data_IF_354638615678
#
_entry.id   IF_354638615678
#
_cell.length_a   1.000
_cell.length_b   1.000
_cell.length_c   1.000
_cell.angle_alpha   90.00
_cell.angle_beta   90.00
_cell.angle_gamma   90.00
#
_symmetry.space_group_name_H-M   'P 1'
#
loop_
_entity.id
_entity.type
_entity.pdbx_description
1 polymer ?
#
# COMPACT_ATOMS: atom_id res chain seq x y z
N UNK A 1 -3.12 -3.72 -9.24
CA UNK A 1 -2.30 -3.87 -10.45
C UNK A 1 -1.63 -3.21 -11.28
N UNK A 2 -0.69 -3.70 -11.68
CA UNK A 2 0.50 -2.60 -12.61
C UNK A 2 0.59 -3.19 -13.80
N UNK A 3 0.95 -2.24 -14.53
CA UNK A 3 1.71 -2.46 -16.23
C UNK A 3 2.38 -1.06 -15.96
N UNK A 4 3.06 -1.39 -16.80
CA UNK A 4 4.31 -0.64 -17.65
C UNK A 4 3.73 -0.29 -19.09
N UNK A 5 3.88 1.01 -19.51
CA UNK A 5 3.63 1.09 -20.95
C UNK A 5 4.92 2.28 -21.48
N UNK A 6 5.15 1.93 -22.34
CA UNK A 6 6.17 2.77 -23.16
C UNK A 6 5.60 2.41 -25.27
N UNK A 7 6.48 3.37 -25.36
CA UNK A 7 6.44 3.58 -26.96
C UNK A 7 7.92 3.50 -27.72
N UNK A 8 8.24 3.44 -29.02
CA UNK A 8 9.45 3.18 -29.65
C UNK A 8 10.10 4.25 -29.10
N UNK A 9 9.65 5.38 -28.78
CA UNK A 9 11.03 6.25 -29.01
C UNK A 9 10.67 7.32 -27.00
N UNK A 10 9.70 6.07 -26.58
CA UNK A 10 10.35 6.31 -24.61
C UNK A 10 10.56 7.40 -23.90
N UNK A 11 8.98 8.18 -24.13
CA UNK A 11 9.50 9.75 -23.89
C UNK A 11 9.49 10.02 -22.31
N UNK A 12 10.20 11.28 -21.96
CA UNK A 12 10.46 11.39 -20.60
C UNK A 12 9.12 12.18 -19.91
N UNK A 13 9.22 11.58 -19.52
CA UNK A 13 7.48 12.01 -18.49
C UNK A 13 8.07 12.68 -17.40
N UNK A 14 7.33 13.65 -16.51
CA UNK A 14 8.14 14.31 -15.48
C UNK A 14 7.30 14.98 -14.35
N UNK A 15 6.01 14.03 -13.99
CA UNK A 15 4.68 14.42 -13.55
C UNK A 15 4.16 12.91 -13.18
N UNK A 16 3.72 12.91 -11.90
CA UNK A 16 3.20 11.62 -11.39
C UNK A 16 1.31 12.31 -11.36
N UNK A 17 0.59 11.37 -11.75
CA UNK A 17 -0.52 11.25 -12.30
C UNK A 17 -1.77 10.34 -11.16
N UNK A 18 -3.10 11.02 -10.17
CA UNK A 18 -3.79 10.85 -9.77
C UNK A 18 -5.03 10.72 -10.03
N UNK A 19 -5.92 9.82 -10.32
CA UNK A 19 -7.20 9.68 -10.56
C UNK A 19 -8.33 8.78 -10.10
N UNK A 20 -9.37 9.08 -9.73
CA UNK A 20 -10.29 7.88 -9.24
C UNK A 20 -11.06 7.60 -10.31
N UNK A 21 -11.80 6.32 -10.03
CA UNK A 21 -11.94 5.72 -11.21
C UNK A 21 -13.30 4.95 -10.15
N UNK A 22 -14.30 4.25 -10.83
CA UNK A 22 -15.87 3.82 -10.30
C UNK A 22 -15.31 2.43 -9.18
N UNK A 23 -14.59 1.82 -9.88
CA UNK A 23 -14.05 0.68 -9.49
C UNK A 23 -12.67 0.59 -8.52
N UNK A 24 -12.07 1.86 -8.32
CA UNK A 24 -10.62 1.67 -8.00
C UNK A 24 -10.46 3.46 -7.99
N UNK A 25 -8.43 3.50 -7.66
CA UNK A 25 -8.30 4.64 -8.42
C UNK A 25 -6.85 4.09 -9.32
N UNK A 26 -6.68 5.16 -10.18
CA UNK A 26 -5.16 4.91 -10.97
C UNK A 26 -4.39 6.02 -10.34
N UNK A 27 -3.06 5.30 -10.51
CA UNK A 27 -1.64 5.96 -10.01
C UNK A 27 -0.98 5.89 -11.34
N UNK A 28 0.03 6.96 -11.88
CA UNK A 28 0.85 7.20 -13.35
C UNK A 28 1.93 7.77 -12.94
N UNK A 29 3.34 6.34 -12.86
CA UNK A 29 4.40 7.39 -12.72
C UNK A 29 5.50 7.17 -13.65
N UNK A 30 6.31 8.26 -13.88
CA UNK A 30 7.45 7.83 -14.83
C UNK A 30 8.65 6.96 -14.74
N UNK A 31 8.60 6.15 -15.64
CA UNK A 31 10.29 5.53 -15.54
C UNK A 31 11.16 5.90 -16.11
N UNK A 32 12.42 5.64 -15.30
CA UNK A 32 13.51 6.05 -15.19
C UNK A 32 14.16 5.84 -16.89
N UNK A 33 13.29 4.85 -17.77
CA UNK A 33 13.80 4.55 -19.01
C UNK A 33 12.88 4.62 -20.36
N UNK A 34 11.96 5.79 -19.62
CA UNK A 34 11.06 6.55 -20.38
C UNK A 34 9.86 5.74 -20.59
N UNK A 35 8.16 6.30 -20.17
CA UNK A 35 7.00 5.78 -20.49
C UNK A 35 6.50 6.06 -18.92
N UNK A 36 5.40 5.31 -18.66
CA UNK A 36 4.80 5.30 -17.44
C UNK A 36 5.01 3.65 -16.93
N UNK A 37 4.71 3.90 -15.40
CA UNK A 37 4.38 2.76 -14.35
C UNK A 37 2.95 3.13 -14.18
N UNK A 38 1.90 2.46 -14.45
CA UNK A 38 0.40 2.26 -14.22
C UNK A 38 0.05 1.70 -12.94
N UNK A 39 -0.09 1.67 -12.03
CA UNK A 39 -1.14 0.95 -10.52
C UNK A 39 -2.56 1.59 -10.33
N UNK A 40 -3.12 0.57 -10.48
CA UNK A 40 -4.48 0.50 -10.33
C UNK A 40 -5.28 -0.68 -9.14
N UNK A 41 -4.93 0.71 -8.25
CA UNK A 41 -5.69 -0.03 -7.03
C UNK A 41 -7.13 -0.79 -7.28
N UNK A 42 -7.74 -1.46 -7.06
CA UNK A 42 -9.07 -2.28 -7.22
C UNK A 42 -9.09 -3.15 -6.32
N UNK A 43 -10.83 -3.50 -5.45
CA UNK A 43 -10.74 -5.13 -5.48
C UNK A 43 -11.16 -6.10 -6.03
N UNK A 44 -10.01 -7.02 -6.29
CA UNK A 44 -10.03 -8.02 -7.44
C UNK A 44 -10.89 -9.26 -6.69
N UNK A 45 -11.60 -9.43 -7.24
CA UNK A 45 -12.52 -11.03 -7.20
C UNK A 45 -11.34 -12.16 -7.98
N UNK A 46 -11.66 -12.95 -7.32
CA UNK A 46 -10.63 -14.56 -7.56
C UNK A 46 -11.44 -15.12 -9.23
N UNK A 47 -12.76 -14.80 -9.16
CA UNK A 47 -13.13 -15.37 -10.30
C UNK A 47 -12.81 -14.45 -11.57
N UNK A 48 -12.08 -13.14 -11.55
CA UNK A 48 -11.84 -12.26 -12.76
C UNK A 48 -10.64 -12.09 -13.01
N UNK A 49 -9.73 -12.97 -12.07
CA UNK A 49 -8.24 -12.74 -12.45
C UNK A 49 -7.71 -13.46 -13.68
N UNK A 50 -8.03 -14.45 -14.67
CA UNK A 50 -7.82 -14.40 -15.91
C UNK A 50 -8.09 -13.84 -16.87
N UNK A 51 -9.26 -12.97 -16.91
CA UNK A 51 -9.44 -11.48 -18.11
C UNK A 51 -8.90 -10.52 -17.81
N UNK A 52 -7.94 -10.10 -16.20
CA UNK A 52 -7.59 -8.85 -15.96
C UNK A 52 -6.08 -9.44 -17.34
N UNK A 53 -5.83 -10.50 -17.21
CA UNK A 53 -4.33 -10.53 -18.47
C UNK A 53 -4.47 -10.08 -19.31
N UNK A 54 -5.84 -9.81 -20.09
CA UNK A 54 -6.00 -9.28 -21.09
C UNK A 54 -5.74 -8.02 -21.09
N UNK A 55 -5.55 -7.12 -22.44
CA UNK A 55 -5.03 -6.07 -23.07
C UNK A 55 -6.85 -5.26 -22.87
N UNK A 56 -7.37 -5.86 -23.57
CA UNK A 56 -8.94 -5.60 -23.27
C UNK A 56 -9.20 -5.46 -21.98
N UNK A 57 -9.01 -6.11 -20.68
CA UNK A 57 -9.11 -5.25 -19.72
C UNK A 57 -8.82 -4.05 -19.06
N UNK A 58 -7.94 -3.33 -19.43
CA UNK A 58 -6.95 -2.68 -19.43
C UNK A 58 -7.59 -1.97 -20.08
N UNK A 59 -8.02 -1.63 -21.33
CA UNK A 59 -8.46 -1.12 -22.26
C UNK A 59 -9.73 -0.34 -21.80
N UNK A 60 -10.61 -1.18 -21.09
CA UNK A 60 -11.76 -0.93 -20.93
C UNK A 60 -11.59 -0.04 -19.31
N UNK A 61 -10.87 -0.26 -18.76
CA UNK A 61 -10.62 0.59 -17.34
C UNK A 61 -10.24 1.50 -17.92
N UNK A 62 -9.13 1.90 -18.86
CA UNK A 62 -8.65 2.90 -18.85
C UNK A 62 -9.89 4.18 -19.65
N UNK A 63 -10.80 3.53 -20.37
CA UNK A 63 -12.27 4.41 -20.88
C UNK A 63 -12.93 4.47 -19.80
N UNK A 64 -12.99 4.38 -18.68
CA UNK A 64 -13.64 4.55 -17.41
C UNK A 64 -13.00 5.87 -16.75
N UNK A 65 -11.73 6.06 -16.96
CA UNK A 65 -10.76 7.44 -16.90
C UNK A 65 -11.32 8.36 -17.87
N UNK A 66 -11.48 10.12 -17.01
CA UNK A 66 -11.73 10.86 -17.85
C UNK A 66 -10.51 11.72 -18.47
N UNK A 67 -9.45 11.40 -17.60
CA UNK A 67 -7.95 12.60 -17.78
C UNK A 67 -7.12 11.23 -18.11
N UNK A 68 -6.59 10.13 -17.76
CA UNK A 68 -5.76 9.33 -17.91
C UNK A 68 -5.75 8.86 -19.31
N UNK A 69 -7.00 8.72 -19.90
CA UNK A 69 -6.77 7.88 -20.79
C UNK A 69 -6.49 8.95 -22.39
N UNK A 70 -6.68 10.34 -21.87
CA UNK A 70 -6.33 11.12 -22.35
C UNK A 70 -4.85 11.35 -22.83
N UNK A 71 -4.22 11.86 -21.54
CA UNK A 71 -2.54 11.85 -20.99
C UNK A 71 -2.30 10.68 -21.80
N UNK A 72 -2.23 9.50 -21.46
CA UNK A 72 -1.84 8.56 -22.42
C UNK A 72 -1.73 8.38 -24.07
N UNK A 73 -2.61 8.91 -24.54
CA UNK A 73 -3.25 9.17 -26.07
C UNK A 73 -1.89 10.03 -26.32
N UNK A 74 -2.09 11.12 -25.86
CA UNK A 74 -0.97 12.67 -26.26
C UNK A 74 0.35 11.86 -25.79
N UNK A 75 0.52 10.91 -25.24
CA UNK A 75 2.03 10.49 -25.35
C UNK A 75 2.18 9.32 -26.03
N UNK A 76 1.75 9.32 -27.07
CA UNK A 76 1.34 8.32 -27.76
C UNK A 76 1.59 6.78 -26.94
N UNK A 77 1.59 6.20 -25.98
CA UNK A 77 1.90 5.30 -25.30
C UNK A 77 1.08 4.19 -25.65
N UNK A 78 1.25 2.82 -26.92
CA UNK A 78 0.71 2.03 -26.74
C UNK A 78 1.30 0.40 -26.80
N UNK A 79 2.04 0.45 -26.00
CA UNK A 79 2.46 -1.41 -25.33
C UNK A 79 2.44 -0.96 -24.08
N UNK A 80 1.82 -2.12 -23.78
CA UNK A 80 1.47 -2.37 -22.48
C UNK A 80 1.92 -3.69 -22.12
N UNK A 81 2.33 -3.85 -21.08
CA UNK A 81 3.19 -4.94 -20.38
C UNK A 81 2.42 -5.73 -19.75
N UNK A 82 2.33 -7.34 -19.79
CA UNK A 82 1.72 -8.15 -19.18
C UNK A 82 1.13 -7.64 -17.20
N UNK A 83 0.11 -7.54 -16.80
CA UNK A 83 -0.18 -7.01 -15.54
C UNK A 83 0.81 -8.05 -14.69
N UNK A 84 1.04 -6.97 -13.44
CA UNK A 84 1.80 -7.56 -12.24
C UNK A 84 0.48 -7.24 -11.22
N UNK A 85 0.12 -8.54 -11.00
CA UNK A 85 -1.21 -8.26 -10.08
C UNK A 85 -0.21 -8.40 -8.40
N UNK A 86 -0.75 -7.75 -7.61
CA UNK A 86 -0.26 -7.67 -5.90
C UNK A 86 -0.98 -7.52 -5.13
N UNK A 87 -1.19 -8.23 -4.14
CA UNK A 87 -2.01 -8.14 -3.20
C UNK A 87 -1.61 -7.08 -2.43
N UNK A 88 -2.49 -5.98 -1.71
CA UNK A 88 -2.53 -4.79 -0.83
C UNK A 88 -3.28 -4.73 -0.25
N UNK A 89 -3.36 -4.93 1.21
CA UNK A 89 -4.16 -4.99 2.25
C UNK A 89 -3.39 -3.64 3.59
N UNK A 90 -4.03 -2.87 4.16
CA UNK A 90 -3.92 -2.34 5.24
C UNK A 90 -3.49 -3.40 6.22
N UNK A 91 -2.50 -3.44 7.11
CA UNK A 91 -1.99 -3.99 8.09
C UNK A 91 -1.47 -3.78 9.10
N UNK A 92 -1.44 -4.54 10.15
CA UNK A 92 -1.19 -3.94 11.48
C UNK A 92 -0.71 -5.25 12.47
N UNK A 93 0.67 -5.25 12.50
CA UNK A 93 1.36 -6.50 13.54
C UNK A 93 1.72 -5.60 15.05
N UNK A 94 0.93 -6.36 15.85
CA UNK A 94 1.25 -6.37 17.05
C UNK A 94 2.35 -6.84 17.66
N UNK A 95 3.29 -5.96 18.04
CA UNK A 95 4.23 -6.40 18.45
C UNK A 95 4.70 -6.24 20.20
N UNK A 96 5.47 -7.54 20.86
CA UNK A 96 5.70 -7.76 22.13
C UNK A 96 7.59 -8.00 22.24
N UNK A 97 7.60 -7.14 23.35
CA UNK A 97 9.24 -7.02 23.89
C UNK A 97 8.94 -7.72 24.84
N UNK A 98 9.81 -8.34 25.06
CA UNK A 98 9.76 -9.12 26.29
C UNK A 98 11.37 -8.82 26.52
N UNK A 99 12.00 -8.14 27.80
CA UNK A 99 13.43 -8.03 28.14
C UNK A 99 13.67 -8.94 29.58
N UNK A 100 13.79 -10.06 29.71
CA UNK A 100 13.32 -10.65 31.23
C UNK A 100 15.18 -11.74 30.91
N UNK A 101 15.94 -10.78 31.99
CA UNK A 101 17.40 -11.89 32.28
C UNK A 101 17.32 -13.51 32.52
N UNK A 102 16.21 -13.75 32.94
CA UNK A 102 16.06 -15.47 33.23
C UNK A 102 14.97 -15.87 32.21
N UNK A 103 14.60 -15.55 30.42
CA UNK A 103 14.21 -16.02 30.00
C UNK A 103 14.62 -16.45 28.88
N UNK A 104 14.22 -17.66 27.97
CA UNK A 104 15.12 -17.63 26.65
C UNK A 104 14.08 -17.33 25.67
N UNK A 105 13.23 -16.29 26.09
CA UNK A 105 12.11 -15.86 24.99
C UNK A 105 13.37 -14.29 23.92
N UNK A 106 13.26 -14.79 22.66
CA UNK A 106 13.99 -13.92 21.80
C UNK A 106 12.72 -12.83 21.43
N UNK A 107 13.31 -11.26 22.08
CA UNK A 107 13.03 -10.33 21.13
C UNK A 107 12.74 -10.07 19.77
N UNK A 108 11.52 -9.67 19.73
CA UNK A 108 11.46 -9.84 17.74
C UNK A 108 10.37 -8.14 17.69
N UNK A 109 11.22 -7.66 17.11
CA UNK A 109 11.31 -6.13 16.66
C UNK A 109 10.45 -5.80 14.90
N UNK A 110 9.39 -5.69 14.46
CA UNK A 110 9.43 -5.21 13.58
C UNK A 110 9.56 -4.04 13.01
N UNK A 111 9.81 -3.54 11.49
CA UNK A 111 9.94 -2.84 11.05
C UNK A 111 9.32 -2.60 9.30
N UNK A 112 8.91 -1.77 8.78
CA UNK A 112 8.38 -1.21 7.38
C UNK A 112 6.93 -1.92 7.49
N UNK A 113 6.81 -3.15 6.42
CA UNK A 113 5.46 -3.50 5.84
C UNK A 113 5.45 -4.59 6.73
N UNK A 114 7.00 -4.91 7.86
CA UNK A 114 6.31 -6.34 8.63
C UNK A 114 5.31 -5.52 9.77
N UNK A 115 5.47 -4.43 10.16
CA UNK A 115 5.25 -3.45 11.18
C UNK A 115 3.95 -3.08 11.18
N UNK A 116 3.47 -2.49 9.90
CA UNK A 116 2.34 -1.63 9.64
C UNK A 116 2.54 -1.97 7.91
N UNK A 117 1.89 -1.97 7.26
CA UNK A 117 0.92 -1.60 5.68
C UNK A 117 0.02 -0.48 5.51
N UNK A 118 0.64 0.76 4.89
CA UNK A 118 0.16 1.70 4.99
C UNK A 118 -1.01 1.79 3.68
N UNK A 119 -2.06 2.35 3.35
CA UNK A 119 -2.93 2.45 1.71
C UNK A 119 -1.98 3.34 1.27
N UNK A 120 -2.01 2.79 -0.06
CA UNK A 120 -0.57 3.32 -0.94
C UNK A 120 -1.13 4.52 -1.51
N UNK A 121 -2.24 5.02 -1.61
CA UNK A 121 -2.53 6.57 -1.89
C UNK A 121 -1.53 7.49 -0.87
N UNK A 122 -1.61 6.90 0.55
CA UNK A 122 -0.89 7.88 1.12
C UNK A 122 1.12 8.35 0.68
N UNK A 123 1.24 7.51 -0.02
CA UNK A 123 2.17 7.46 -0.30
C UNK A 123 3.65 6.76 1.15
N UNK A 124 2.65 6.89 1.88
CA UNK A 124 3.48 6.99 3.33
C UNK A 124 4.53 5.45 3.43
N UNK A 125 4.63 4.45 2.82
CA UNK A 125 4.91 3.14 2.86
C UNK A 125 6.59 3.05 3.13
N UNK A 126 7.38 3.79 2.17
CA UNK A 126 8.20 4.08 1.85
C UNK A 126 9.33 5.01 2.65
N UNK A 127 8.68 5.84 3.68
CA UNK A 127 9.07 6.80 4.78
C UNK A 127 8.97 5.79 6.24
N UNK A 128 7.54 5.19 6.01
CA UNK A 128 7.60 4.19 7.27
C UNK A 128 8.84 2.91 7.66
N UNK A 129 8.76 2.80 6.44
CA UNK A 129 9.88 1.45 6.12
C UNK A 129 11.35 1.80 6.99
N UNK A 130 12.03 3.18 6.01
CA UNK A 130 12.83 3.69 6.87
C UNK A 130 13.10 4.72 7.90
N UNK A 131 12.15 4.59 8.59
CA UNK A 131 11.46 5.68 9.85
C UNK A 131 11.66 4.28 10.78
N UNK A 132 10.66 3.48 10.70
CA UNK A 132 10.83 2.34 11.34
C UNK A 132 12.03 1.46 11.45
N UNK A 133 13.14 1.34 10.68
CA UNK A 133 14.01 0.67 10.71
C UNK A 133 14.73 1.42 11.13
N UNK A 134 15.16 2.59 11.45
CA UNK A 134 16.19 3.70 12.35
C UNK A 134 15.91 3.19 13.85
N UNK A 135 14.37 3.37 14.52
CA UNK A 135 13.60 3.54 15.52
C UNK A 135 13.86 2.06 16.11
N UNK A 136 13.82 0.34 15.37
CA UNK A 136 14.32 -0.89 15.45
C UNK A 136 15.73 -1.02 15.65
N UNK A 137 16.54 -0.37 15.11
CA UNK A 137 18.05 -0.05 15.32
C UNK A 137 18.96 0.28 16.47
N UNK A 138 17.91 1.58 16.82
CA UNK A 138 18.14 2.21 18.18
C UNK A 138 17.54 1.36 19.86
N UNK A 139 16.58 0.92 19.17
CA UNK A 139 15.89 0.06 20.28
C UNK A 139 17.00 -1.62 20.39
N UNK A 140 17.33 -1.72 19.53
CA UNK A 140 18.56 -3.03 19.84
C UNK A 140 20.31 -2.22 20.21
N UNK A 141 20.35 -1.58 20.30
CA UNK A 141 21.62 -0.67 20.86
C UNK A 141 21.41 -0.03 22.39
N UNK A 142 20.05 0.23 22.65
CA UNK A 142 19.65 0.40 24.09
C UNK A 142 19.80 -0.74 24.74
N UNK A 143 18.91 -1.46 24.45
CA UNK A 143 18.53 -3.21 24.73
C UNK A 143 20.35 -3.70 24.70
N UNK A 144 20.82 -3.77 23.82
CA UNK A 144 22.43 -4.09 24.54
C UNK A 144 23.02 -3.33 25.39
N UNK A 145 22.86 -2.23 25.98
CA UNK A 145 23.86 -1.28 26.99
C UNK A 145 23.14 -1.60 27.67
N UNK A 146 21.79 -1.11 27.99
CA UNK A 146 21.12 -0.92 29.28
C UNK A 146 20.16 -1.74 29.65
N UNK A 147 19.72 -3.21 28.94
CA UNK A 147 19.09 -4.01 29.23
C UNK A 147 17.71 -3.55 29.43
N UNK A 148 17.13 -2.48 28.48
CA UNK A 148 16.00 -1.86 29.16
C UNK A 148 14.96 -1.72 27.94
N UNK A 149 13.66 -2.45 27.86
CA UNK A 149 12.99 -2.67 26.99
C UNK A 149 12.49 -0.87 26.86
N UNK A 150 12.47 0.04 27.68
CA UNK A 150 11.86 1.14 27.70
C UNK A 150 11.82 2.05 25.97
N UNK A 151 12.77 1.93 25.09
CA UNK A 151 12.71 2.57 23.97
C UNK A 151 11.62 1.50 23.18
N UNK A 152 11.73 0.99 23.31
CA UNK A 152 11.28 -0.67 22.61
C UNK A 152 9.72 -0.46 23.17
N UNK A 153 9.04 -0.45 24.05
CA UNK A 153 8.35 0.46 24.14
C UNK A 153 7.47 1.69 23.70
N UNK A 154 8.31 2.51 23.91
CA UNK A 154 7.85 3.64 23.37
C UNK A 154 7.92 3.39 21.22
N UNK A 155 8.47 2.64 20.85
CA UNK A 155 8.80 2.36 19.52
C UNK A 155 7.17 1.81 19.10
N UNK A 156 6.80 0.81 19.60
CA UNK A 156 5.41 -0.10 19.91
C UNK A 156 4.59 1.03 19.87
N UNK A 157 4.29 1.96 20.87
CA UNK A 157 3.57 3.12 21.00
C UNK A 157 3.16 3.75 19.98
N UNK A 158 4.71 4.21 19.47
CA UNK A 158 4.45 5.34 18.13
C UNK A 158 3.85 4.63 16.86
N UNK A 159 4.65 3.22 16.33
CA UNK A 159 3.68 2.27 15.68
C UNK A 159 2.01 2.49 15.29
N UNK A 160 1.82 1.78 17.02
CA UNK A 160 0.02 2.35 16.84
C UNK A 160 -0.54 3.75 17.06
N UNK A 161 0.21 4.18 17.50
CA UNK A 161 -0.39 5.67 17.37
C UNK A 161 -0.45 6.33 15.20
N UNK A 162 0.67 5.71 14.98
CA UNK A 162 0.71 6.25 13.48
C UNK A 162 -0.21 5.58 12.80
N UNK A 163 -0.49 4.21 12.96
CA UNK A 163 -1.59 3.48 12.31
C UNK A 163 -2.90 4.00 12.40
N UNK A 164 -3.36 4.55 14.06
CA UNK A 164 -4.52 5.43 14.11
C UNK A 164 -4.93 5.82 13.40
N UNK A 165 -3.83 7.07 13.45
CA UNK A 165 -3.87 8.17 12.15
C UNK A 165 -4.06 8.09 11.10
N UNK A 166 -3.31 7.36 10.29
CA UNK A 166 -3.28 7.04 9.18
C UNK A 166 -4.67 6.29 8.69
N UNK A 167 -5.11 5.39 9.60
CA UNK A 167 -6.32 4.50 9.74
C UNK A 167 -7.86 5.92 9.51
N UNK A 168 -7.77 7.08 10.26
CA UNK A 168 -8.32 8.52 10.03
C UNK A 168 -8.07 9.25 8.92
N UNK A 169 -6.95 9.75 8.33
CA UNK A 169 -6.39 10.11 7.57
C UNK A 169 -6.71 9.52 6.19
N UNK A 170 -6.84 7.97 5.78
CA UNK A 170 -7.82 7.50 4.99
C UNK A 170 -9.01 7.72 4.73
N UNK A 171 -9.67 7.33 5.52
CA UNK A 171 -11.23 7.85 5.52
C UNK A 171 -11.32 8.94 4.79
N UNK A 172 -10.37 10.05 5.91
CA UNK A 172 -11.11 11.70 5.10
C UNK A 172 -10.70 11.69 3.87
N UNK A 173 -9.37 11.36 3.17
CA UNK A 173 -8.96 10.85 1.42
C UNK A 173 -10.29 10.53 1.03
N UNK A 174 -10.77 9.50 1.19
CA UNK A 174 -11.26 8.63 0.19
C UNK A 174 -13.39 9.39 0.41
N UNK A 175 -13.07 10.01 1.74
CA UNK A 175 -14.66 10.91 1.50
C UNK A 175 -14.61 11.95 0.63
N UNK A 176 -13.39 12.55 0.52
CA UNK A 176 -13.11 13.65 -0.90
C UNK A 176 -13.90 13.54 -1.79
N UNK A 177 -13.49 12.02 -2.52
CA UNK A 177 -14.46 11.86 -3.69
C UNK A 177 -15.58 11.53 -3.34
N UNK A 178 -16.64 12.17 -4.30
CA UNK A 178 -18.10 12.24 -4.13
C UNK A 178 -18.78 11.80 -5.48
N UNK A 179 -18.04 11.73 -6.72
CA UNK A 179 -18.57 11.07 -8.00
C UNK A 179 -18.75 9.69 -7.78
N UNK A 180 -18.34 8.44 -7.14
CA UNK A 180 -18.26 7.58 -6.80
C UNK A 180 -18.61 6.56 -5.55
N UNK A 181 -18.91 7.88 -4.90
CA UNK A 181 -19.71 7.43 -3.21
C UNK A 181 -20.54 5.76 -2.97
N UNK A 182 -21.47 6.00 -3.88
CA UNK A 182 -22.25 4.56 -3.92
C UNK A 182 -21.40 4.09 -4.87
N UNK A 183 -20.39 3.89 -5.05
CA UNK A 183 -19.84 2.74 -5.53
C UNK A 183 -19.28 1.63 -4.44
N UNK A 184 -19.07 0.00 -4.51
CA UNK A 184 -18.55 -0.97 -3.77
C UNK A 184 -17.30 -0.74 -3.14
N UNK A 185 -16.08 -0.11 -3.87
CA UNK A 185 -15.14 -0.08 -3.60
C UNK A 185 -14.76 1.46 -2.35
N UNK A 186 -15.65 2.54 -3.10
CA UNK A 186 -15.25 3.78 -2.22
C UNK A 186 -15.89 3.64 -0.99
N UNK A 187 -17.11 2.88 -0.90
CA UNK A 187 -18.14 2.60 0.04
C UNK A 187 -17.27 1.79 1.32
N UNK A 188 -16.37 0.74 0.97
CA UNK A 188 -15.86 -0.35 2.08
C UNK A 188 -14.69 0.66 2.53
N UNK A 189 -14.36 1.93 2.23
CA UNK A 189 -13.12 2.65 2.54
C UNK A 189 -13.37 3.77 3.22
N UNK A 190 -14.86 4.57 3.00
CA UNK A 190 -15.20 5.34 3.95
C UNK A 190 -15.80 4.60 5.10
N UNK A 191 -15.91 3.39 5.28
CA UNK A 191 -16.56 2.61 6.46
C UNK A 191 -15.56 2.86 7.44
N UNK A 192 -15.35 3.40 8.91
CA UNK A 192 -14.59 3.53 10.22
C UNK A 192 -13.88 2.15 10.49
N UNK A 193 -12.66 2.62 10.00
CA UNK A 193 -11.84 1.09 10.07
C UNK A 193 -10.89 1.36 11.69
N UNK A 194 -10.95 0.42 12.51
CA UNK A 194 -10.29 -0.01 13.75
C UNK A 194 -9.43 -0.30 13.51
N UNK A 195 -8.16 -0.31 14.23
CA UNK A 195 -6.78 -1.08 14.86
C UNK A 195 -7.36 -2.69 14.86
N UNK A 196 -8.23 -2.84 16.00
CA UNK A 196 -8.27 -4.09 16.29
C UNK A 196 -9.54 -5.06 15.68
N UNK A 197 -10.07 -4.02 14.55
CA UNK A 197 -10.36 -5.39 13.50
C UNK A 197 -9.57 -5.31 12.30
N UNK A 198 -8.25 -5.05 12.36
CA UNK A 198 -7.00 -5.40 11.22
C UNK A 198 -6.37 -6.50 12.10
N UNK A 199 -5.83 -6.57 13.52
CA UNK A 199 -5.38 -7.98 14.04
C UNK A 199 -6.62 -9.42 13.41
N UNK A 200 -7.71 -9.39 13.73
CA UNK A 200 -8.70 -10.49 14.08
C UNK A 200 -9.09 -11.13 12.27
N UNK A 201 -8.58 -9.92 10.87
CA UNK A 201 -8.61 -10.26 9.87
C UNK A 201 -6.77 -11.04 9.51
N UNK A 202 -6.12 -11.00 10.40
CA UNK A 202 -4.51 -11.68 10.33
C UNK A 202 -4.65 -13.20 10.19
N UNK A 203 -5.30 -13.42 11.58
CA UNK A 203 -5.60 -15.33 12.00
C UNK A 203 -6.98 -15.88 10.66
N UNK A 204 -7.92 -15.20 10.38
CA UNK A 204 -8.19 -16.26 9.31
C UNK A 204 -7.77 -16.33 8.66
N UNK A 205 -6.39 -16.02 7.92
CA UNK A 205 -5.49 -16.15 6.72
C UNK A 205 -4.89 -17.70 6.72
N UNK A 206 -5.27 -18.78 6.40
CA UNK A 206 -4.38 -20.13 6.19
C UNK A 206 -2.84 -19.57 5.75
N UNK A 207 -2.10 -19.95 6.57
CA UNK A 207 -1.00 -19.81 6.54
C UNK A 207 -0.37 -20.51 4.89
N UNK A 208 -0.03 -19.82 3.98
CA UNK A 208 0.19 -20.03 2.85
C UNK A 208 1.93 -19.93 3.49
N UNK A 209 2.73 -21.21 3.60
CA UNK A 209 4.20 -22.11 3.38
C UNK A 209 4.38 -21.36 2.10
N UNK A 210 5.94 -20.25 2.38
CA UNK A 210 6.74 -20.25 1.06
C UNK A 210 7.16 -20.75 0.41
#
# INVERSE_FOLDING_TARGET
MCWQLSNTDNPRIHSTFLEAAPSGWWYAAPRLRGGLSLFFATDLKQSIVRDVKTTHYIAQKLNETTHLKHWIKDLNLSQFSAPIIRHHSVQYQQQTVHVSSQTSEHAFLLAGDAAICLDPLSSHGSTNAIWSGLQVAECVDHLHQQWSSNRCNAYRKAIERSMIHHLNDRQQIYEQETRFRDHPFWTARRERCHLHGLCNKQSDHPSQSF
#
